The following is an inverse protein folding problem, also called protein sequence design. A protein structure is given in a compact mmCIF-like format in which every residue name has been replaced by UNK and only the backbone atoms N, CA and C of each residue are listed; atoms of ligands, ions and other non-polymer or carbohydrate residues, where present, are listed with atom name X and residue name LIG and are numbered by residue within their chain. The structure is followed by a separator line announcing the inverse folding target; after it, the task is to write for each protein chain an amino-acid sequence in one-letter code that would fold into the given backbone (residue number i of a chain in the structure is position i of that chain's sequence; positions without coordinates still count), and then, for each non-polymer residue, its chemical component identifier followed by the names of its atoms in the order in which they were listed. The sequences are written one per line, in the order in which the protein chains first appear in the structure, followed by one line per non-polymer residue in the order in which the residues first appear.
data_IF_090847199906
#
_entry.id   IF_090847199906
#
_cell.length_a   1.000
_cell.length_b   1.000
_cell.length_c   1.000
_cell.angle_alpha   90.00
_cell.angle_beta   90.00
_cell.angle_gamma   90.00
#
_symmetry.space_group_name_H-M   'P 1'
#
loop_
_entity.id
_entity.type
_entity.pdbx_description
1 polymer ?
#
# COMPACT_ATOMS: atom_id res chain seq x y z
N UNK A 1 3.06 -42.81 -3.45
CA UNK A 1 3.71 -42.30 -4.64
C UNK A 1 5.35 -42.78 -4.86
N UNK A 2 5.52 -43.79 -5.32
CA UNK A 2 7.21 -43.56 -5.18
C UNK A 2 7.67 -43.80 -6.78
N UNK A 3 7.64 -42.15 -7.12
CA UNK A 3 8.41 -42.07 -8.36
C UNK A 3 10.15 -42.25 -8.48
N UNK A 4 10.79 -42.33 -6.96
CA UNK A 4 12.17 -42.27 -7.01
C UNK A 4 12.34 -43.77 -6.56
N UNK A 5 12.91 -44.86 -7.15
CA UNK A 5 13.32 -46.07 -6.49
C UNK A 5 14.74 -46.09 -6.51
N UNK A 6 15.41 -45.60 -5.46
CA UNK A 6 16.75 -45.72 -4.59
C UNK A 6 16.89 -44.63 -4.31
N UNK A 7 16.18 -43.71 -3.50
CA UNK A 7 17.02 -42.39 -3.11
C UNK A 7 18.28 -42.50 -2.19
N UNK A 8 19.21 -42.50 -2.39
CA UNK A 8 20.85 -42.35 -1.62
C UNK A 8 22.05 -41.95 -2.73
N UNK A 9 21.35 -42.43 -4.20
CA UNK A 9 22.74 -42.15 -4.91
C UNK A 9 22.71 -40.92 -5.62
N UNK A 10 23.96 -40.15 -5.32
CA UNK A 10 23.74 -38.98 -5.90
C UNK A 10 23.33 -38.35 -7.50
N UNK A 11 23.53 -39.29 -8.20
CA UNK A 11 22.62 -39.22 -9.49
C UNK A 11 21.21 -39.00 -9.40
N UNK A 12 21.06 -39.86 -8.55
CA UNK A 12 19.05 -39.88 -9.28
C UNK A 12 18.75 -38.73 -7.91
N UNK A 13 19.54 -38.12 -7.30
CA UNK A 13 19.19 -36.79 -6.37
C UNK A 13 19.58 -35.30 -7.17
N UNK A 14 20.47 -35.18 -8.26
CA UNK A 14 20.55 -34.59 -9.41
C UNK A 14 19.15 -34.43 -10.01
N UNK A 15 18.83 -35.28 -10.50
CA UNK A 15 17.87 -35.67 -11.11
C UNK A 15 16.29 -35.47 -10.62
N UNK A 16 15.77 -35.71 -9.64
CA UNK A 16 15.23 -34.81 -8.61
C UNK A 16 14.91 -33.47 -8.37
N UNK A 17 16.41 -33.46 -8.32
CA UNK A 17 16.52 -31.81 -7.80
C UNK A 17 16.04 -30.90 -9.10
N UNK A 18 16.45 -31.80 -10.24
CA UNK A 18 16.43 -30.46 -11.99
C UNK A 18 14.92 -30.71 -12.09
N UNK A 19 14.43 -32.05 -12.07
CA UNK A 19 13.01 -32.17 -12.55
C UNK A 19 12.17 -31.44 -11.54
N UNK A 20 12.13 -31.11 -10.26
CA UNK A 20 11.20 -30.44 -9.02
C UNK A 20 11.78 -28.73 -9.40
N UNK A 21 13.19 -28.51 -9.42
CA UNK A 21 13.50 -26.85 -9.13
C UNK A 21 13.71 -26.20 -10.31
N UNK A 22 14.46 -27.01 -11.70
CA UNK A 22 15.00 -26.16 -12.96
C UNK A 22 13.48 -25.52 -13.88
N UNK A 23 12.40 -25.94 -13.76
CA UNK A 23 11.46 -25.87 -14.00
C UNK A 23 10.57 -24.48 -13.78
N UNK A 24 10.72 -24.61 -12.26
CA UNK A 24 10.48 -23.39 -11.06
C UNK A 24 11.49 -22.41 -11.70
N UNK A 25 12.95 -22.57 -11.55
CA UNK A 25 13.99 -21.60 -11.62
C UNK A 25 13.81 -20.99 -13.17
N UNK A 26 13.65 -21.29 -14.19
CA UNK A 26 13.35 -21.33 -15.41
C UNK A 26 12.44 -20.26 -16.26
N UNK A 27 11.23 -20.72 -15.41
CA UNK A 27 10.17 -20.00 -14.62
C UNK A 27 10.03 -18.20 -14.15
N UNK A 28 10.68 -18.63 -13.11
CA UNK A 28 11.13 -17.45 -12.70
C UNK A 28 12.33 -16.42 -13.83
N UNK A 29 12.69 -17.25 -14.02
CA UNK A 29 13.99 -16.20 -14.69
C UNK A 29 13.44 -15.49 -15.99
N UNK A 30 12.55 -16.04 -16.53
CA UNK A 30 11.71 -16.27 -17.94
C UNK A 30 11.34 -14.67 -17.39
N UNK A 31 10.19 -14.65 -16.30
CA UNK A 31 9.36 -13.64 -16.10
C UNK A 31 9.99 -12.51 -15.62
N UNK A 32 11.17 -12.60 -14.51
CA UNK A 32 12.42 -11.44 -14.62
C UNK A 32 12.51 -11.19 -15.75
N UNK A 33 13.22 -11.87 -16.87
CA UNK A 33 13.55 -11.03 -18.16
C UNK A 33 12.69 -10.38 -18.72
N UNK A 34 11.12 -11.06 -18.72
CA UNK A 34 10.23 -10.16 -19.70
C UNK A 34 9.79 -8.61 -18.46
N UNK A 35 10.04 -9.13 -17.01
CA UNK A 35 10.12 -7.66 -16.00
C UNK A 35 10.76 -6.84 -16.72
N UNK A 36 12.05 -7.13 -16.90
CA UNK A 36 12.79 -6.23 -17.18
C UNK A 36 13.21 -5.44 -18.67
N UNK A 37 12.64 -6.41 -19.58
CA UNK A 37 12.71 -5.61 -20.37
C UNK A 37 11.45 -4.75 -21.22
N UNK A 38 10.03 -5.37 -20.08
CA UNK A 38 9.28 -3.94 -20.26
C UNK A 38 9.29 -2.71 -19.50
N UNK A 39 10.61 -2.62 -18.33
CA UNK A 39 10.98 -1.68 -17.26
C UNK A 39 11.78 -1.13 -18.40
N UNK A 40 13.10 -1.69 -19.27
CA UNK A 40 13.53 -1.05 -19.88
C UNK A 40 13.27 -0.26 -21.51
N UNK A 41 12.57 -0.48 -21.92
CA UNK A 41 10.82 -0.04 -23.26
C UNK A 41 10.20 0.79 -22.22
N UNK A 42 9.87 1.07 -21.17
CA UNK A 42 9.36 2.28 -20.81
C UNK A 42 10.46 3.26 -20.34
N UNK A 43 11.52 3.05 -19.97
CA UNK A 43 12.66 4.02 -19.34
C UNK A 43 12.70 4.60 -20.93
N UNK A 44 12.99 3.93 -22.22
CA UNK A 44 13.27 4.47 -22.98
C UNK A 44 11.86 5.20 -23.87
N UNK A 45 11.00 5.21 -23.72
CA UNK A 45 9.62 5.63 -24.10
C UNK A 45 9.96 6.89 -23.15
N UNK A 46 9.86 7.04 -21.70
CA UNK A 46 10.01 8.30 -21.08
C UNK A 46 11.32 8.90 -21.27
N UNK A 47 11.96 8.23 -21.54
CA UNK A 47 13.80 9.07 -22.23
C UNK A 47 13.11 10.20 -23.18
N UNK A 48 12.77 9.43 -24.26
CA UNK A 48 11.93 10.09 -25.94
C UNK A 48 11.35 11.29 -25.23
N UNK A 49 10.19 11.15 -24.33
CA UNK A 49 9.55 12.57 -24.25
C UNK A 49 10.01 13.33 -23.59
N UNK A 50 10.67 13.01 -22.15
CA UNK A 50 11.48 14.19 -21.77
C UNK A 50 12.49 15.32 -22.59
N UNK A 51 13.13 14.25 -23.96
CA UNK A 51 13.98 15.01 -24.74
C UNK A 51 13.40 16.15 -25.18
N UNK A 52 11.76 15.81 -26.03
CA UNK A 52 11.28 16.72 -26.77
C UNK A 52 10.57 18.12 -26.34
N UNK A 53 10.39 17.73 -24.96
CA UNK A 53 9.92 19.35 -23.84
C UNK A 53 11.00 20.11 -23.96
N UNK A 54 12.38 19.54 -24.03
CA UNK A 54 13.19 20.85 -24.23
C UNK A 54 13.20 21.65 -25.47
N UNK A 55 13.41 20.84 -26.70
CA UNK A 55 13.32 22.06 -27.62
C UNK A 55 12.27 22.13 -27.80
N UNK A 56 11.03 22.23 -27.35
CA UNK A 56 9.80 22.78 -27.61
C UNK A 56 9.64 24.21 -26.86
N UNK A 57 10.69 24.82 -26.00
CA UNK A 57 10.07 25.81 -25.23
C UNK A 57 10.23 27.02 -26.41
N UNK A 58 8.88 27.73 -25.94
CA UNK A 58 8.15 29.01 -26.61
C UNK A 58 6.75 28.88 -26.97
N UNK A 59 5.89 28.54 -26.32
CA UNK A 59 4.93 28.87 -26.17
C UNK A 59 3.43 28.16 -25.53
N UNK A 60 4.14 28.67 -24.01
CA UNK A 60 2.79 29.20 -23.17
C UNK A 60 1.34 28.32 -23.12
N UNK A 61 1.85 27.79 -21.33
CA UNK A 61 0.44 28.04 -20.58
C UNK A 61 -0.92 26.96 -20.94
N UNK A 62 -0.98 25.84 -20.12
CA UNK A 62 -1.54 25.44 -19.69
C UNK A 62 -1.40 24.26 -18.95
N UNK A 63 -0.86 23.97 -17.81
CA UNK A 63 -1.04 23.03 -16.76
C UNK A 63 -2.10 22.05 -16.74
N UNK A 64 -2.48 21.00 -16.72
CA UNK A 64 -0.83 20.19 -15.99
C UNK A 64 -0.79 18.86 -16.31
N UNK A 65 0.52 18.31 -16.54
CA UNK A 65 1.26 16.59 -16.61
C UNK A 65 1.76 16.72 -15.04
N UNK A 66 1.45 17.31 -14.11
CA UNK A 66 2.13 16.47 -12.52
C UNK A 66 1.84 15.57 -12.16
N UNK A 67 0.83 15.60 -12.44
CA UNK A 67 0.10 14.14 -11.52
C UNK A 67 0.43 12.65 -12.40
N UNK A 68 0.64 12.76 -13.38
CA UNK A 68 0.89 11.80 -14.08
C UNK A 68 2.50 11.33 -13.80
N UNK A 69 3.24 11.73 -13.82
CA UNK A 69 4.46 11.83 -13.67
C UNK A 69 4.55 10.78 -11.80
N UNK A 70 4.36 11.14 -10.94
CA UNK A 70 4.03 10.48 -9.29
C UNK A 70 3.23 9.29 -10.01
N UNK A 71 2.31 8.92 -10.47
CA UNK A 71 1.66 7.65 -10.65
C UNK A 71 2.65 6.73 -11.81
N UNK A 72 2.76 7.30 -12.75
CA UNK A 72 4.17 6.55 -13.61
C UNK A 72 5.20 6.11 -12.74
N UNK A 73 5.80 6.95 -11.61
CA UNK A 73 6.97 6.34 -11.08
C UNK A 73 6.62 5.34 -9.56
N UNK A 74 5.43 5.86 -9.50
CA UNK A 74 4.89 4.75 -8.32
C UNK A 74 4.71 3.46 -9.48
N UNK A 75 4.29 3.13 -10.05
CA UNK A 75 4.03 1.85 -10.41
C UNK A 75 5.17 1.16 -11.09
N UNK A 76 6.43 2.32 -12.01
CA UNK A 76 7.88 1.48 -11.53
C UNK A 76 8.21 0.92 -10.77
N UNK A 77 7.98 2.04 -9.38
CA UNK A 77 8.69 1.09 -8.30
C UNK A 77 8.11 -0.07 -7.96
N UNK A 78 6.73 -0.72 -7.96
CA UNK A 78 6.32 -1.48 -8.21
C UNK A 78 6.74 -2.59 -8.56
N UNK A 79 6.52 -2.52 -9.26
CA UNK A 79 7.46 -4.10 -10.86
C UNK A 79 8.93 -3.71 -10.58
N UNK A 80 9.66 -3.02 -9.82
CA UNK A 80 10.93 -3.66 -9.68
C UNK A 80 10.80 -4.00 -8.16
N UNK A 81 10.09 -4.29 -7.51
CA UNK A 81 10.17 -5.03 -6.12
C UNK A 81 10.08 -6.50 -7.30
N UNK A 82 8.97 -6.99 -7.50
CA UNK A 82 8.64 -8.42 -8.06
C UNK A 82 10.55 -9.15 -8.66
N UNK A 83 11.07 -8.42 -8.99
CA UNK A 83 11.99 -9.56 -9.25
C UNK A 83 13.14 -9.25 -8.16
N UNK A 84 13.04 -8.23 -7.14
CA UNK A 84 13.69 -8.78 -5.72
C UNK A 84 13.44 -9.98 -4.79
N UNK A 85 11.94 -10.05 -5.00
CA UNK A 85 11.19 -10.94 -4.75
C UNK A 85 11.76 -12.10 -5.33
N UNK A 86 11.87 -12.35 -6.57
CA UNK A 86 12.53 -13.41 -7.08
C UNK A 86 14.15 -13.90 -7.27
N UNK A 87 14.74 -13.11 -6.92
CA UNK A 87 15.57 -12.84 -6.24
C UNK A 87 16.21 -13.69 -4.66
N UNK A 88 15.16 -13.27 -4.04
CA UNK A 88 15.55 -14.08 -2.66
C UNK A 88 14.98 -15.17 -2.70
N UNK A 89 14.21 -15.50 -3.58
CA UNK A 89 13.69 -17.07 -3.64
C UNK A 89 15.06 -17.86 -4.39
N UNK A 90 15.40 -17.60 -5.29
CA UNK A 90 16.38 -17.67 -5.59
C UNK A 90 17.74 -18.29 -4.94
N UNK A 91 17.97 -17.01 -4.02
CA UNK A 91 19.35 -17.28 -2.71
C UNK A 91 18.86 -18.28 -2.17
N UNK A 92 17.45 -18.56 -1.25
CA UNK A 92 16.92 -19.10 -0.81
C UNK A 92 17.04 -21.05 -0.86
N UNK A 93 16.69 -21.12 -2.23
CA UNK A 93 17.11 -22.39 -3.08
C UNK A 93 17.84 -22.95 -3.32
N UNK A 94 19.06 -21.59 -3.59
CA UNK A 94 20.51 -22.27 -3.84
C UNK A 94 21.73 -22.50 -2.20
N UNK A 95 20.66 -22.33 -1.62
CA UNK A 95 21.32 -22.07 0.15
C UNK A 95 20.66 -23.67 0.36
N UNK A 96 19.64 -24.57 0.33
CA UNK A 96 18.83 -25.50 0.54
C UNK A 96 19.69 -26.26 -0.69
N UNK A 97 19.93 -25.95 -1.91
CA UNK A 97 20.65 -26.90 -2.90
C UNK A 97 22.11 -27.21 -2.28
N UNK A 98 23.20 -26.06 -1.69
CA UNK A 98 24.41 -26.13 -1.25
C UNK A 98 24.15 -27.21 0.15
N UNK A 99 23.35 -27.23 1.36
CA UNK A 99 23.01 -28.03 2.25
C UNK A 99 22.59 -29.55 2.12
N UNK A 100 22.08 -29.90 0.65
CA UNK A 100 21.77 -31.05 0.10
C UNK A 100 22.59 -31.66 -0.15
N UNK A 101 23.98 -30.88 -0.61
CA UNK A 101 24.96 -31.62 -1.53
C UNK A 101 26.27 -31.76 -0.48
N UNK A 102 26.30 -30.70 0.61
CA UNK A 102 27.26 -31.10 0.99
C UNK A 102 27.15 -32.14 2.41
N UNK A 103 25.66 -32.68 2.93
CA UNK A 103 25.50 -33.20 3.77
C UNK A 103 25.79 -32.99 4.93
N UNK A 104 26.30 -31.59 5.50
CA UNK A 104 26.78 -31.20 6.90
C UNK A 104 26.04 -29.56 7.17
N UNK A 105 25.00 -30.25 8.09
CA UNK A 105 24.11 -29.13 8.92
C UNK A 105 24.45 -28.32 9.92
N UNK A 106 25.59 -27.26 9.10
CA UNK A 106 25.83 -26.54 10.41
C UNK A 106 24.84 -25.05 10.56
N UNK A 107 24.72 -25.47 12.11
CA UNK A 107 23.87 -24.92 12.70
C UNK A 107 23.56 -23.15 12.04
N UNK A 108 24.70 -22.64 11.61
CA UNK A 108 24.24 -20.64 11.26
C UNK A 108 23.61 -20.91 9.98
N UNK A 109 24.03 -22.31 8.94
CA UNK A 109 23.12 -22.07 7.25
C UNK A 109 21.65 -22.69 7.79
N UNK A 110 21.02 -23.18 8.68
CA UNK A 110 19.82 -23.58 9.29
C UNK A 110 18.75 -22.07 9.78
N UNK A 111 19.91 -21.17 9.73
CA UNK A 111 19.42 -19.97 10.90
C UNK A 111 19.26 -19.37 9.88
N UNK A 112 20.15 -18.87 8.47
CA UNK A 112 19.90 -18.05 7.39
C UNK A 112 18.99 -18.89 6.40
N UNK A 113 18.29 -19.86 6.18
CA UNK A 113 17.30 -20.78 6.35
C UNK A 113 16.42 -19.93 6.62
N UNK A 114 15.88 -20.31 7.57
CA UNK A 114 14.45 -19.55 8.30
C UNK A 114 14.58 -18.21 8.03
N UNK A 115 15.20 -17.38 8.02
CA UNK A 115 15.69 -16.16 7.87
C UNK A 115 15.14 -16.08 6.45
N UNK A 116 15.80 -16.74 5.40
CA UNK A 116 15.29 -16.67 3.93
C UNK A 116 13.67 -16.86 3.78
N UNK A 117 12.72 -18.25 4.66
CA UNK A 117 11.90 -18.39 4.51
C UNK A 117 11.29 -17.34 4.77
N UNK A 118 11.43 -16.46 6.19
CA UNK A 118 10.47 -15.22 6.63
C UNK A 118 10.43 -14.32 6.03
N UNK A 119 11.81 -14.33 5.23
CA UNK A 119 12.03 -12.79 4.36
C UNK A 119 11.10 -12.76 3.20
N UNK A 120 11.19 -14.10 2.69
CA UNK A 120 9.88 -14.24 1.45
C UNK A 120 8.94 -13.85 1.81
N UNK A 121 8.42 -14.01 3.20
CA UNK A 121 6.71 -13.44 3.70
C UNK A 121 7.15 -12.25 3.88
N UNK A 122 7.85 -11.37 4.27
CA UNK A 122 8.09 -10.11 4.63
C UNK A 122 7.99 -9.07 3.35
N UNK A 123 8.38 -9.40 2.82
CA UNK A 123 8.48 -8.95 0.92
C UNK A 123 7.44 -8.96 0.80
N UNK A 124 6.85 -10.41 0.21
CA UNK A 124 5.36 -9.81 -0.11
C UNK A 124 4.78 -8.91 0.49
N UNK A 125 3.85 -9.06 1.80
CA UNK A 125 3.74 -7.71 2.77
C UNK A 125 4.16 -6.68 2.40
N UNK A 126 4.97 -6.58 2.52
CA UNK A 126 5.68 -5.21 2.13
C UNK A 126 5.40 -4.72 0.64
N UNK A 127 5.16 -5.61 -0.41
CA UNK A 127 4.68 -5.52 -1.56
C UNK A 127 3.01 -5.01 -1.57
N UNK A 128 2.43 -5.99 -0.72
CA UNK A 128 1.41 -5.40 -0.55
C UNK A 128 0.59 -4.31 0.02
N UNK A 129 1.97 -3.79 0.56
CA UNK A 129 1.59 -2.68 1.87
C UNK A 129 1.96 -1.51 0.98
N UNK A 130 2.73 -1.47 0.08
CA UNK A 130 2.45 -0.56 -1.32
C UNK A 130 1.22 -0.29 -2.45
N UNK A 131 0.21 -1.40 -2.27
CA UNK A 131 -0.62 -1.18 -3.04
C UNK A 131 -1.55 0.49 -2.38
N UNK A 132 -2.10 0.83 -3.92
CA UNK A 132 -2.71 1.91 -3.89
C UNK A 132 -3.99 1.98 -2.58
N UNK A 133 -4.83 0.92 -2.54
CA UNK A 133 -6.07 0.74 -1.56
C UNK A 133 -5.41 0.97 0.13
N UNK A 134 -4.11 0.04 0.20
CA UNK A 134 -3.64 -0.09 1.53
C UNK A 134 -3.23 1.40 1.62
N UNK A 135 -2.32 2.37 0.89
CA UNK A 135 -1.76 3.49 0.86
C UNK A 135 -2.84 4.36 1.16
N UNK A 136 -4.23 4.18 0.46
CA UNK A 136 -5.24 5.49 0.59
C UNK A 136 -6.40 4.80 2.16
N UNK A 137 -6.18 3.93 2.50
CA UNK A 137 -6.44 3.41 3.50
C UNK A 137 -5.88 4.32 4.22
N UNK A 138 -4.59 4.04 4.87
CA UNK A 138 -3.40 4.18 5.60
C UNK A 138 -3.50 5.91 5.51
N UNK A 139 -4.08 6.45 4.84
CA UNK A 139 -4.30 7.88 4.82
C UNK A 139 -5.47 8.27 5.17
N UNK A 140 -6.50 7.60 4.89
CA UNK A 140 -8.03 7.82 5.53
C UNK A 140 -7.88 7.90 6.89
N UNK A 141 -7.50 6.49 7.95
CA UNK A 141 -7.22 6.28 8.79
C UNK A 141 -6.44 7.16 9.59
N UNK A 142 -5.25 7.65 9.26
CA UNK A 142 -4.51 8.73 9.32
C UNK A 142 -5.12 10.22 9.80
N UNK A 143 -5.73 10.63 8.99
CA UNK A 143 -6.62 12.04 9.04
C UNK A 143 -7.50 11.47 10.12
N UNK A 144 -8.53 10.85 9.66
CA UNK A 144 -9.40 10.06 11.44
C UNK A 144 -9.10 10.37 12.14
N UNK A 145 -7.83 9.70 12.68
CA UNK A 145 -6.84 9.99 13.95
C UNK A 145 -6.35 11.21 14.33
N UNK A 146 -6.13 12.14 13.10
CA UNK A 146 -5.95 13.44 13.45
C UNK A 146 -7.04 14.33 13.51
N UNK A 147 -7.86 14.22 12.88
CA UNK A 147 -9.33 14.84 13.12
C UNK A 147 -10.56 14.45 14.07
N UNK A 148 -10.56 13.13 14.47
CA UNK A 148 -11.19 12.60 15.72
C UNK A 148 -10.40 13.61 16.35
N UNK A 149 -11.55 14.95 17.11
CA UNK A 149 -11.58 15.22 18.06
C UNK A 149 -11.14 14.86 19.28
N UNK A 150 -10.30 15.31 19.84
CA UNK A 150 -10.08 14.40 20.96
C UNK A 150 -11.63 14.29 22.10
N UNK A 151 -10.80 13.39 22.56
CA UNK A 151 -12.11 12.88 24.06
C UNK A 151 -12.02 13.86 25.07
N UNK A 152 -11.90 15.06 24.91
CA UNK A 152 -12.26 16.34 25.66
C UNK A 152 -13.63 15.96 26.39
N UNK A 153 -13.56 15.42 27.36
CA UNK A 153 -14.10 15.35 28.93
C UNK A 153 -15.17 16.42 28.43
N UNK A 154 -16.16 16.24 27.80
CA UNK A 154 -17.14 17.27 27.57
C UNK A 154 -18.35 16.74 28.37
N UNK A 155 -18.15 15.88 29.69
CA UNK A 155 -18.80 16.27 30.71
C UNK A 155 -18.10 17.19 31.80
N UNK A 156 -17.32 18.15 31.44
CA UNK A 156 -16.56 18.57 32.87
C UNK A 156 -17.21 19.89 32.22
N UNK A 157 -17.25 20.34 30.59
CA UNK A 157 -17.66 21.93 30.72
C UNK A 157 -19.05 22.00 30.37
N UNK A 158 -19.59 21.16 29.74
CA UNK A 158 -21.45 21.08 29.74
C UNK A 158 -22.16 20.91 31.17
N UNK A 159 -21.62 20.75 32.55
CA UNK A 159 -21.39 20.62 33.70
C UNK A 159 -21.68 22.34 34.76
N UNK A 160 -20.23 22.27 33.84
CA UNK A 160 -20.48 24.04 34.35
C UNK A 160 -21.11 25.24 33.39
N UNK A 161 -21.18 24.98 32.21
CA UNK A 161 -21.84 25.80 31.58
C UNK A 161 -23.89 25.64 31.33
N UNK A 162 -24.55 24.63 32.43
CA UNK A 162 -25.63 24.19 32.51
C UNK A 162 -25.63 24.78 33.96
N UNK A 163 -24.90 24.91 35.08
CA UNK A 163 -24.99 25.62 36.35
C UNK A 163 -25.45 27.06 36.05
N UNK A 164 -24.37 27.90 34.82
CA UNK A 164 -24.59 29.07 34.83
C UNK A 164 -25.84 29.70 33.91
N UNK A 165 -26.25 28.79 32.89
CA UNK A 165 -27.47 29.01 32.26
C UNK A 165 -28.82 29.01 33.27
N UNK A 166 -28.41 27.88 34.69
CA UNK A 166 -29.65 28.14 35.11
C UNK A 166 -29.68 29.50 36.04
N UNK A 167 -28.75 30.13 36.53
CA UNK A 167 -28.78 31.48 37.07
C UNK A 167 -29.20 32.74 36.27
N UNK A 168 -29.12 32.69 34.63
CA UNK A 168 -29.48 33.82 33.66
C UNK A 168 -30.94 33.55 33.31
N UNK A 169 -31.21 32.58 33.33
CA UNK A 169 -32.94 32.47 32.76
C UNK A 169 -34.06 33.06 33.53
N UNK A 170 -33.62 33.32 34.88
CA UNK A 170 -34.55 33.52 35.71
C UNK A 170 -34.59 35.11 35.50
N UNK A 171 -34.05 35.80 34.94
CA UNK A 171 -34.05 37.22 34.52
C UNK A 171 -34.28 38.20 33.51
N UNK A 172 -34.63 37.66 32.29
CA UNK A 172 -35.33 38.05 30.73
C UNK A 172 -36.08 37.30 30.44
N UNK A 173 -37.68 37.16 30.42
CA UNK A 173 -38.73 36.74 29.64
C UNK A 173 -39.08 36.99 28.39
N UNK A 174 -38.23 38.49 27.64
CA UNK A 174 -38.53 39.45 26.75
C UNK A 174 -38.01 39.10 25.25
N UNK A 175 -37.33 38.42 25.55
CA UNK A 175 -36.29 37.94 24.27
C UNK A 175 -35.80 36.33 23.62
N UNK A 176 -37.30 35.90 23.67
CA UNK A 176 -37.04 34.69 23.22
C UNK A 176 -36.96 33.77 21.82
N UNK A 177 -37.79 34.95 21.30
CA UNK A 177 -37.93 34.62 19.76
C UNK A 177 -36.40 34.88 18.78
N UNK A 178 -34.94 35.78 18.73
CA UNK A 178 -34.03 35.75 17.83
C UNK A 178 -33.45 34.35 18.00
N UNK A 179 -33.69 33.63 19.06
CA UNK A 179 -32.38 32.71 19.62
C UNK A 179 -33.16 31.01 18.84
N UNK A 180 -33.93 30.84 18.82
CA UNK A 180 -34.54 29.85 18.18
C UNK A 180 -34.32 29.85 16.63
N UNK A 181 -34.61 30.76 16.04
CA UNK A 181 -34.39 31.04 14.60
C UNK A 181 -32.81 30.75 14.10
N UNK A 182 -31.91 31.01 14.98
CA UNK A 182 -30.28 30.76 14.50
C UNK A 182 -30.13 29.15 14.33
N UNK A 183 -30.65 28.83 15.78
CA UNK A 183 -30.28 26.71 15.51
C UNK A 183 -31.47 26.30 14.24
N UNK A 184 -32.17 26.95 13.89
CA UNK A 184 -33.26 26.35 12.94
C UNK A 184 -32.87 26.54 11.45
N UNK A 185 -31.69 27.52 11.46
CA UNK A 185 -30.85 27.65 10.10
C UNK A 185 -29.33 27.05 10.12
N UNK A 186 -29.14 26.94 11.81
CA UNK A 186 -27.77 25.67 11.92
C UNK A 186 -28.21 24.48 11.50
N UNK A 187 -29.27 24.39 11.58
CA UNK A 187 -29.44 22.51 12.02
C UNK A 187 -29.73 22.55 10.23
N UNK A 188 -30.60 23.29 9.76
CA UNK A 188 -30.89 23.19 7.94
C UNK A 188 -29.41 22.93 7.18
N UNK A 189 -28.34 23.53 7.40
CA UNK A 189 -27.21 23.97 6.88
C UNK A 189 -25.93 22.61 7.72
N UNK A 190 -26.31 21.71 8.42
CA UNK A 190 -25.95 20.76 8.83
C UNK A 190 -26.24 18.92 7.70
N UNK A 191 -27.46 19.48 7.60
CA UNK A 191 -28.48 18.46 7.07
C UNK A 191 -28.19 18.32 5.57
N UNK A 192 -27.85 19.83 4.79
CA UNK A 192 -27.20 20.44 3.65
C UNK A 192 -26.08 19.56 3.29
N UNK A 193 -25.42 19.70 4.36
CA UNK A 193 -23.86 18.62 4.23
C UNK A 193 -23.68 17.37 4.04
N UNK A 194 -24.48 17.15 4.98
CA UNK A 194 -24.86 15.42 5.34
C UNK A 194 -25.06 15.22 3.80
N UNK A 195 -25.92 15.51 3.09
CA UNK A 195 -26.51 15.24 1.99
C UNK A 195 -25.71 15.01 0.86
N UNK A 196 -24.59 16.32 0.94
CA UNK A 196 -23.46 15.80 -0.16
C UNK A 196 -22.21 15.02 0.14
N UNK A 197 -22.05 14.61 1.15
CA UNK A 197 -21.06 13.52 1.59
C UNK A 197 -21.57 12.17 1.47
N UNK A 198 -22.85 12.20 1.28
CA UNK A 198 -23.75 10.59 1.28
C UNK A 198 -23.57 10.25 -0.69
N UNK A 199 -23.70 11.37 -1.21
CA UNK A 199 -23.99 11.31 -2.61
C UNK A 199 -22.19 11.70 -3.40
N UNK A 200 -21.14 11.68 -2.60
CA UNK A 200 -20.03 11.42 -2.81
C UNK A 200 -19.45 10.38 -2.38
N UNK A 201 -19.40 9.73 -1.30
CA UNK A 201 -19.49 8.19 -1.03
C UNK A 201 -19.94 7.53 -1.47
N UNK A 202 -21.12 7.20 -2.33
CA UNK A 202 -22.24 6.45 -3.23
C UNK A 202 -21.55 6.52 -4.52
N UNK A 203 -20.64 8.21 -4.89
CA UNK A 203 -20.05 7.89 -6.59
C UNK A 203 -18.61 7.56 -6.52
N UNK A 204 -18.50 7.32 -5.25
CA UNK A 204 -16.80 6.77 -5.09
C UNK A 204 -16.83 5.28 -4.97
N UNK A 205 -17.98 4.79 -4.61
CA UNK A 205 -18.36 3.26 -4.71
C UNK A 205 -18.49 2.60 -6.22
N UNK A 206 -19.05 3.75 -7.10
CA UNK A 206 -19.50 2.79 -8.38
C UNK A 206 -17.84 3.19 -9.70
N UNK A 207 -17.20 3.77 -8.79
CA UNK A 207 -15.94 3.79 -9.28
C UNK A 207 -14.65 2.39 -8.94
#
# INVERSE_FOLDING_TARGET
ACWYRGSGQQYNLIWEWATFYGWIDASILYCAIVIIMVIRKLHLVAKKIDGLDFSSTSRSSSHPPLISKTMISSVVRRVIWYPVILLTQISCGLMETYFYINHVITPPIMIFSFIGMSIQGFLNALVFSQDIAVTQWLRYMLLIKLFSPPKITSRVILSNHLSSINSVVNDNSDNQNTVQDSSIELTKRISRISEEFNEIETTLRRL
#
